data_IF_150348207671
#
_entry.id   IF_150348207671
#
_cell.length_a   1.000
_cell.length_b   1.000
_cell.length_c   1.000
_cell.angle_alpha   90.00
_cell.angle_beta   90.00
_cell.angle_gamma   90.00
#
_symmetry.space_group_name_H-M   'P 1'
#
loop_
_entity.id
_entity.type
_entity.pdbx_description
1 polymer ?
#
# COMPACT_ATOMS: atom_id res chain seq x y z
N UNK A 1 -19.92 15.73 -11.56
CA UNK A 1 -18.28 14.89 -11.57
C UNK A 1 -18.22 14.46 -10.24
N UNK A 2 -17.47 14.97 -9.19
CA UNK A 2 -17.50 14.21 -7.66
C UNK A 2 -18.45 12.95 -7.41
N UNK A 3 -19.99 13.50 -7.44
CA UNK A 3 -20.65 12.12 -7.16
C UNK A 3 -20.86 11.20 -7.56
N UNK A 4 -20.54 11.28 -9.47
CA UNK A 4 -20.32 10.12 -10.44
C UNK A 4 -19.50 9.30 -10.86
N UNK A 5 -17.83 10.15 -10.35
CA UNK A 5 -17.04 9.04 -10.07
C UNK A 5 -16.01 8.74 -9.06
N UNK A 6 -16.65 9.35 -8.33
CA UNK A 6 -15.69 9.40 -6.55
C UNK A 6 -16.00 8.28 -6.60
N UNK A 7 -16.87 7.36 -6.34
CA UNK A 7 -17.47 6.33 -5.95
C UNK A 7 -16.48 4.85 -6.94
N UNK A 8 -16.62 5.04 -8.18
CA UNK A 8 -15.69 3.67 -8.85
C UNK A 8 -14.45 4.34 -9.00
N UNK A 9 -13.90 5.44 -9.00
CA UNK A 9 -12.42 5.76 -8.37
C UNK A 9 -11.79 4.88 -6.99
N UNK A 10 -12.69 5.71 -5.93
CA UNK A 10 -12.32 5.32 -4.50
C UNK A 10 -12.21 3.63 -4.63
N UNK A 11 -13.28 2.94 -4.90
CA UNK A 11 -13.43 1.76 -4.84
C UNK A 11 -12.16 1.43 -6.05
N UNK A 12 -11.70 1.65 -6.83
CA UNK A 12 -10.91 0.84 -7.78
C UNK A 12 -9.14 1.63 -7.42
N UNK A 13 -9.13 3.00 -6.60
CA UNK A 13 -7.87 2.44 -5.84
C UNK A 13 -7.88 1.86 -4.48
N UNK A 14 -8.42 1.64 -3.92
CA UNK A 14 -8.99 1.20 -2.60
C UNK A 14 -8.39 -1.13 -3.03
N UNK A 15 -8.81 -1.14 -4.12
CA UNK A 15 -8.63 -2.38 -4.68
C UNK A 15 -6.74 -2.17 -4.80
N UNK A 16 -6.17 -1.50 -5.56
CA UNK A 16 -4.64 -1.49 -5.74
C UNK A 16 -4.21 -1.43 -4.44
N UNK A 17 -4.68 -0.18 -3.73
CA UNK A 17 -4.54 -0.05 -2.65
C UNK A 17 -4.15 -1.54 -1.54
N UNK A 18 -4.93 -2.28 -1.28
CA UNK A 18 -5.10 -3.24 -0.95
C UNK A 18 -4.19 -4.93 -1.75
N UNK A 19 -4.11 -4.40 -2.82
CA UNK A 19 -3.43 -5.63 -3.60
C UNK A 19 -1.75 -5.28 -3.28
N UNK A 20 -1.42 -3.40 -3.13
CA UNK A 20 -0.01 -3.35 -2.97
C UNK A 20 0.10 -3.62 -1.49
N UNK A 21 -0.74 -3.59 -0.49
CA UNK A 21 -0.67 -3.92 1.02
C UNK A 21 -0.26 -5.34 0.85
N UNK A 22 -0.95 -6.19 0.26
CA UNK A 22 -1.15 -7.65 0.26
C UNK A 22 0.10 -7.84 0.02
N UNK A 23 0.83 -7.78 -1.27
CA UNK A 23 2.28 -7.94 -1.75
C UNK A 23 3.23 -7.38 -1.12
N UNK A 24 3.07 -6.63 -0.18
CA UNK A 24 3.90 -5.83 0.63
C UNK A 24 4.10 -7.07 1.86
N UNK A 25 3.09 -7.25 2.28
CA UNK A 25 3.05 -8.07 3.46
C UNK A 25 3.82 -9.60 3.19
N UNK A 26 3.55 -9.99 1.35
CA UNK A 26 4.11 -11.44 1.39
C UNK A 26 5.17 -10.73 1.01
N UNK A 27 6.08 -9.96 0.97
CA UNK A 27 7.32 -9.32 0.41
C UNK A 27 8.21 -10.04 1.88
N UNK A 28 7.70 -8.84 2.73
CA UNK A 28 8.16 -8.60 4.43
C UNK A 28 8.17 -9.84 4.96
N UNK A 29 6.88 -10.96 4.73
CA UNK A 29 6.89 -12.08 5.46
C UNK A 29 7.73 -13.28 4.81
N UNK A 30 7.98 -13.31 3.59
CA UNK A 30 8.97 -14.19 3.25
C UNK A 30 10.16 -13.98 2.64
N UNK A 31 10.83 -12.77 3.07
CA UNK A 31 12.17 -12.40 2.97
C UNK A 31 12.40 -11.59 4.58
N UNK A 32 12.77 -12.05 5.66
CA UNK A 32 12.84 -11.38 6.94
C UNK A 32 14.02 -10.57 6.76
N UNK A 33 14.79 -10.93 6.01
CA UNK A 33 16.10 -9.54 6.10
C UNK A 33 15.68 -8.52 5.38
N UNK A 34 14.23 -8.06 4.81
CA UNK A 34 14.20 -6.88 4.49
C UNK A 34 13.55 -5.71 5.30
N UNK A 35 12.89 -6.91 6.72
CA UNK A 35 13.08 -6.26 8.25
C UNK A 35 13.92 -5.28 9.17
N UNK A 36 15.12 -6.52 8.67
CA UNK A 36 16.30 -6.52 9.53
C UNK A 36 17.14 -5.38 8.44
N UNK A 37 17.29 -4.90 7.69
CA UNK A 37 17.67 -3.94 6.56
C UNK A 37 17.01 -2.40 6.51
N UNK A 38 15.87 -2.28 6.87
CA UNK A 38 14.99 -1.38 7.50
C UNK A 38 15.28 -0.59 8.57
N UNK A 39 15.57 -1.85 9.42
CA UNK A 39 15.73 -1.00 11.43
C UNK A 39 17.09 -0.81 10.86
N UNK A 40 17.88 -1.09 10.12
CA UNK A 40 19.00 -0.64 10.34
C UNK A 40 19.13 0.46 9.34
N UNK A 41 18.68 0.58 8.08
CA UNK A 41 18.41 2.52 7.56
C UNK A 41 18.01 2.91 8.55
N UNK A 42 17.19 3.06 9.60
CA UNK A 42 16.65 3.53 10.09
C UNK A 42 17.42 3.65 11.79
N UNK A 43 18.30 3.21 11.77
CA UNK A 43 19.83 3.60 12.58
C UNK A 43 20.31 4.10 12.25
N UNK A 44 20.62 4.54 11.07
CA UNK A 44 21.87 5.26 10.57
C UNK A 44 20.95 6.64 10.27
N UNK A 45 20.09 6.63 9.72
CA UNK A 45 19.25 7.82 10.29
C UNK A 45 18.86 8.71 11.17
N UNK A 46 19.33 7.86 12.33
CA UNK A 46 19.94 8.40 13.72
C UNK A 46 18.00 8.29 14.70
N UNK A 47 17.14 7.67 13.85
CA UNK A 47 15.89 7.26 14.64
C UNK A 47 15.76 6.77 16.10
N UNK A 48 17.22 6.53 15.98
CA UNK A 48 17.40 5.25 16.95
C UNK A 48 17.36 6.82 18.54
N UNK A 49 17.66 7.60 18.10
CA UNK A 49 17.83 8.63 19.07
C UNK A 49 16.22 8.66 19.67
N UNK A 50 15.18 8.44 18.90
CA UNK A 50 13.52 8.70 19.29
C UNK A 50 12.75 7.99 19.93
N UNK A 51 13.30 6.82 18.91
CA UNK A 51 12.52 5.96 19.20
C UNK A 51 14.14 4.25 19.54
N UNK A 52 13.37 3.20 21.05
CA UNK A 52 13.87 2.25 21.12
C UNK A 52 13.89 1.46 20.44
N UNK A 53 14.99 0.94 18.96
CA UNK A 53 14.87 -0.04 18.24
C UNK A 53 15.10 -1.49 18.44
N UNK A 54 16.29 -1.70 19.51
CA UNK A 54 16.53 -2.83 20.28
C UNK A 54 15.29 -3.52 20.89
N UNK A 55 14.22 -2.68 21.57
CA UNK A 55 13.12 -3.23 21.76
C UNK A 55 11.47 -3.41 21.13
N UNK A 56 11.87 -2.74 19.88
CA UNK A 56 10.54 -2.37 19.20
C UNK A 56 10.18 -3.91 19.26
N UNK A 57 8.61 -4.56 19.02
CA UNK A 57 7.95 -5.60 19.00
C UNK A 57 7.83 -5.91 17.72
N UNK A 58 8.65 -7.12 17.08
CA UNK A 58 9.12 -7.22 15.32
C UNK A 58 7.61 -7.51 14.85
N UNK A 59 6.46 -8.13 15.40
CA UNK A 59 4.93 -8.13 14.89
C UNK A 59 5.23 -6.46 14.39
N UNK A 60 5.14 -5.59 15.38
CA UNK A 60 4.57 -3.92 15.06
C UNK A 60 5.38 -3.39 14.06
N UNK A 61 6.49 -3.76 14.27
CA UNK A 61 8.36 -3.31 13.56
C UNK A 61 7.16 -3.76 11.70
N UNK A 62 7.21 -5.26 11.80
CA UNK A 62 6.86 -5.43 10.47
C UNK A 62 6.07 -5.28 9.60
N UNK A 63 4.68 -4.75 10.27
CA UNK A 63 3.77 -3.86 9.92
C UNK A 63 4.19 -2.29 9.66
N UNK A 64 4.53 -1.63 10.28
CA UNK A 64 5.26 -0.74 9.92
C UNK A 64 6.01 -0.88 8.62
N UNK A 65 6.87 -1.54 8.60
CA UNK A 65 7.47 -1.82 7.16
C UNK A 65 6.46 -2.49 6.15
N UNK A 66 5.65 -2.98 6.40
CA UNK A 66 4.73 -3.15 5.13
C UNK A 66 4.31 -1.73 4.82
N UNK A 67 3.39 -0.93 5.36
CA UNK A 67 2.66 0.49 5.45
C UNK A 67 3.56 1.27 4.78
N UNK A 68 4.84 1.39 5.41
CA UNK A 68 5.74 1.74 4.64
C UNK A 68 5.73 1.86 3.05
N UNK A 69 6.06 0.81 2.46
CA UNK A 69 6.28 0.34 1.41
C UNK A 69 5.16 0.47 0.71
N UNK A 70 3.80 0.03 1.27
CA UNK A 70 2.46 0.21 0.68
C UNK A 70 2.35 2.03 -0.24
N UNK A 71 2.90 2.68 1.08
CA UNK A 71 3.04 4.28 0.39
C UNK A 71 3.74 4.16 -0.37
N UNK A 72 5.15 3.74 -0.38
CA UNK A 72 5.65 4.35 -1.69
C UNK A 72 5.21 4.00 -2.51
N UNK A 73 4.52 2.62 -2.71
CA UNK A 73 3.94 2.15 -4.01
C UNK A 73 2.84 3.47 -4.23
N UNK A 74 2.31 4.36 -3.29
CA UNK A 74 1.68 5.13 -3.63
C UNK A 74 2.03 5.73 -5.25
N UNK A 75 3.39 6.78 -5.28
CA UNK A 75 3.58 7.15 -6.37
C UNK A 75 3.36 6.51 -7.72
N UNK A 76 4.06 5.74 -7.64
CA UNK A 76 3.09 4.37 -9.08
C UNK A 76 1.52 4.17 -9.43
N UNK A 77 1.09 3.94 -8.23
CA UNK A 77 -0.80 3.84 -7.58
C UNK A 77 -1.81 4.53 -8.60
N UNK A 78 -1.19 5.95 -7.88
CA UNK A 78 -1.95 7.39 -8.01
C UNK A 78 -2.39 7.39 -9.56
N UNK A 79 -1.53 7.70 -10.77
CA UNK A 79 -1.40 8.00 -11.98
C UNK A 79 -1.87 6.55 -12.68
N UNK A 80 -1.60 5.45 -12.40
CA UNK A 80 -1.91 4.28 -12.65
C UNK A 80 -3.57 3.77 -12.62
N UNK A 81 -4.28 4.71 -11.51
CA UNK A 81 -5.53 4.41 -11.26
C UNK A 81 -6.29 5.25 -11.53
N UNK A 82 -5.28 6.73 -11.76
CA UNK A 82 -6.26 7.56 -12.77
C UNK A 82 -6.58 7.14 -14.60
N UNK A 83 -5.30 6.77 -14.57
CA UNK A 83 -5.07 6.31 -15.95
C UNK A 83 -6.42 4.59 -16.38
N UNK A 84 -6.51 4.29 -15.43
CA UNK A 84 -7.15 3.20 -15.64
C UNK A 84 -8.62 2.96 -15.40
N UNK A 85 -9.31 3.68 -14.46
CA UNK A 85 -10.65 4.49 -14.12
C UNK A 85 -11.65 4.33 -14.84
N UNK A 86 -11.49 4.93 -15.80
CA UNK A 86 -12.66 4.61 -16.63
C UNK A 86 -12.56 3.67 -17.32
N UNK A 87 -12.19 2.79 -17.38
CA UNK A 87 -12.07 0.89 -17.85
C UNK A 87 -12.86 0.72 -16.60
N UNK A 88 -12.40 0.56 -15.47
CA UNK A 88 -12.94 -0.02 -14.41
C UNK A 88 -14.62 0.43 -14.46
N UNK A 89 -15.06 2.07 -14.52
CA UNK A 89 -16.45 2.20 -14.14
C UNK A 89 -16.90 2.04 -15.27
N UNK A 90 -16.65 1.47 -16.76
CA UNK A 90 -17.38 0.63 -17.67
C UNK A 90 -17.52 -0.55 -17.42
N UNK A 91 -16.39 -1.47 -17.09
CA UNK A 91 -16.58 -2.81 -16.50
C UNK A 91 -17.51 -3.25 -15.49
N UNK A 92 -18.02 -2.35 -14.17
CA UNK A 92 -18.82 -2.25 -13.19
C UNK A 92 -20.63 -1.86 -13.84
N UNK A 93 -20.54 -0.83 -14.82
CA UNK A 93 -21.86 -0.47 -15.04
C UNK A 93 -22.30 -1.41 -16.20
N UNK A 94 -21.43 -2.17 -16.90
CA UNK A 94 -21.56 -3.49 -17.99
C UNK A 94 -22.25 -4.49 -17.04
N UNK A 95 -21.70 -4.49 -15.58
CA UNK A 95 -22.02 -5.43 -14.82
C UNK A 95 -23.72 -5.34 -13.93
N UNK A 96 -23.90 -4.21 -13.64
CA UNK A 96 -24.69 -3.80 -13.24
C UNK A 96 -26.21 -4.29 -14.12
N UNK A 97 -25.70 -3.50 -15.65
CA UNK A 97 -27.03 -3.93 -16.57
C UNK A 97 -27.73 -5.16 -17.17
N UNK A 98 -26.64 -6.27 -16.52
CA UNK A 98 -26.83 -7.92 -16.83
C UNK A 98 -27.68 -8.50 -15.98
N UNK A 99 -27.78 -7.50 -14.74
CA UNK A 99 -28.87 -7.71 -13.58
C UNK A 99 -29.93 -7.85 -14.00
#
# INVERSE_FOLDING_TARGET
MVREEGLPFVTWYGVWYFTGLGLSYIAVSWRPEIYNEVVTVMKLTGIDRFIDLDHLDPEIGKWTVILAMNNILEIPRVPFVLASHSWWKRAILARALRV
#
